data_IF_719317191954
#
_entry.id   IF_719317191954
#
_cell.length_a   1.000
_cell.length_b   1.000
_cell.length_c   1.000
_cell.angle_alpha   90.00
_cell.angle_beta   90.00
_cell.angle_gamma   90.00
#
_symmetry.space_group_name_H-M   'P 1'
#
loop_
_entity.id
_entity.type
_entity.pdbx_description
1 polymer ?
#
# COMPACT_ATOMS: atom_id res chain seq x y z
N UNK A 1 -4.68 -4.13 9.79
CA UNK A 1 -4.59 -2.37 11.26
C UNK A 1 -3.96 -3.52 11.78
N UNK A 2 -3.31 -3.27 13.17
CA UNK A 2 -2.58 -3.30 14.29
C UNK A 2 -3.64 -3.01 15.37
N UNK A 3 -4.31 -4.82 16.08
CA UNK A 3 -5.05 -4.35 17.24
C UNK A 3 -4.71 -5.10 18.22
N UNK A 4 -4.96 -5.01 19.86
CA UNK A 4 -4.66 -5.61 20.73
C UNK A 4 -4.44 -7.05 20.62
N UNK A 5 -5.51 -7.42 19.66
CA UNK A 5 -5.93 -8.91 19.28
C UNK A 5 -4.93 -9.38 17.90
N UNK A 6 -4.02 -8.82 17.55
CA UNK A 6 -3.87 -9.09 16.34
C UNK A 6 -3.66 -8.39 15.62
N UNK A 7 -3.05 -8.68 14.20
CA UNK A 7 -2.70 -8.00 12.88
C UNK A 7 -3.76 -8.46 12.30
N UNK A 8 -5.13 -7.63 11.78
CA UNK A 8 -5.84 -7.77 10.56
C UNK A 8 -5.44 -7.20 9.15
N UNK A 9 -5.70 -7.91 8.15
CA UNK A 9 -5.33 -7.73 6.80
C UNK A 9 -6.68 -7.84 5.91
N UNK A 10 -7.76 -7.46 5.70
CA UNK A 10 -8.77 -7.03 5.38
C UNK A 10 -8.87 -6.87 3.80
N UNK A 11 -9.35 -7.48 3.22
CA UNK A 11 -9.43 -7.01 1.37
C UNK A 11 -10.63 -5.66 1.49
N UNK A 12 -10.22 -4.94 0.32
CA UNK A 12 -10.38 -3.91 -0.73
C UNK A 12 -10.85 -5.04 -2.05
N UNK A 13 -11.74 -5.44 -2.21
CA UNK A 13 -12.50 -5.95 -3.26
C UNK A 13 -12.54 -4.90 -4.48
N UNK A 14 -12.19 -5.50 -5.67
CA UNK A 14 -12.52 -4.56 -7.03
C UNK A 14 -12.00 -3.34 -6.97
N UNK A 15 -10.92 -3.45 -6.40
CA UNK A 15 -10.60 -1.65 -6.58
C UNK A 15 -10.71 -1.16 -7.91
N UNK A 16 -10.44 -1.58 -8.78
CA UNK A 16 -9.91 -1.11 -10.34
C UNK A 16 -12.15 -0.59 -10.97
N UNK A 17 -12.90 -1.00 -10.47
CA UNK A 17 -14.30 -0.60 -10.63
C UNK A 17 -14.80 0.34 -9.71
N UNK A 18 -14.18 0.72 -8.59
CA UNK A 18 -14.88 1.59 -7.97
C UNK A 18 -14.38 2.96 -7.89
N UNK A 19 -14.96 3.71 -7.51
CA UNK A 19 -14.94 5.78 -7.50
C UNK A 19 -13.48 5.41 -5.89
N UNK A 20 -13.04 6.66 -5.93
CA UNK A 20 -12.16 7.07 -5.13
C UNK A 20 -13.31 7.29 -3.50
N UNK A 21 -14.40 7.57 -4.04
CA UNK A 21 -15.34 7.65 -2.61
C UNK A 21 -15.95 6.34 -2.25
N UNK A 22 -15.92 5.43 -2.66
CA UNK A 22 -16.60 4.26 -2.66
C UNK A 22 -15.25 3.69 -2.23
N UNK A 23 -14.03 3.80 -2.33
CA UNK A 23 -13.31 2.85 -2.05
C UNK A 23 -12.59 3.63 -0.35
N UNK A 24 -13.06 4.84 -0.25
CA UNK A 24 -13.16 5.71 1.06
C UNK A 24 -14.33 4.84 2.12
N UNK A 25 -15.14 4.75 1.65
CA UNK A 25 -16.49 4.44 2.27
C UNK A 25 -16.08 3.08 2.74
N UNK A 26 -15.52 2.03 1.25
CA UNK A 26 -15.18 0.67 1.90
C UNK A 26 -14.32 0.69 2.67
N UNK A 27 -13.07 1.36 2.94
CA UNK A 27 -12.05 0.86 4.15
C UNK A 27 -12.66 1.24 5.19
N UNK A 28 -13.39 2.64 4.81
CA UNK A 28 -14.25 2.90 6.44
C UNK A 28 -14.84 1.53 7.10
N UNK A 29 -15.55 1.30 6.46
CA UNK A 29 -16.89 -0.43 6.88
C UNK A 29 -15.21 -1.34 7.57
N UNK A 30 -14.62 -1.56 6.55
CA UNK A 30 -13.97 -2.78 7.09
C UNK A 30 -12.72 -2.21 8.48
N UNK A 31 -12.63 -1.48 8.26
CA UNK A 31 -11.81 -0.59 9.84
C UNK A 31 -12.82 -0.83 11.05
N UNK A 32 -14.14 -0.38 10.57
CA UNK A 32 -15.10 -0.81 11.80
C UNK A 32 -15.68 -1.55 12.29
N UNK A 33 -15.20 -2.64 11.22
CA UNK A 33 -15.90 -4.05 11.49
C UNK A 33 -14.68 -4.84 11.95
N UNK A 34 -13.37 -4.79 11.59
CA UNK A 34 -12.21 -4.95 12.68
C UNK A 34 -12.56 -4.71 14.12
N UNK A 35 -12.64 -3.35 14.30
CA UNK A 35 -12.54 -2.55 15.48
C UNK A 35 -13.86 -2.92 16.46
N UNK A 36 -15.03 -3.46 15.65
CA UNK A 36 -15.97 -4.34 16.00
C UNK A 36 -16.33 -5.72 16.37
N UNK A 37 -14.90 -6.48 16.24
CA UNK A 37 -14.58 -7.75 15.71
C UNK A 37 -15.55 -8.56 15.29
N UNK A 38 -16.53 -7.77 14.38
CA UNK A 38 -17.33 -8.14 13.74
C UNK A 38 -17.12 -8.44 11.72
N UNK A 39 -15.90 -8.61 11.59
CA UNK A 39 -15.04 -8.84 9.87
C UNK A 39 -15.58 -10.68 9.97
N UNK A 40 -16.36 -10.41 8.80
CA UNK A 40 -16.41 -11.84 8.27
C UNK A 40 -14.92 -12.76 7.83
N UNK A 41 -14.62 -14.08 8.47
CA UNK A 41 -13.86 -14.40 7.40
C UNK A 41 -13.36 -14.26 6.00
N UNK A 42 -14.16 -14.33 5.55
CA UNK A 42 -14.17 -14.13 4.12
C UNK A 42 -13.52 -12.93 3.33
N UNK A 43 -13.36 -11.60 4.39
CA UNK A 43 -13.47 -10.65 3.91
C UNK A 43 -11.77 -10.29 4.52
N UNK A 44 -11.58 -11.44 4.42
CA UNK A 44 -9.52 -11.58 4.71
C UNK A 44 -8.86 -12.39 3.66
N UNK A 45 -9.30 -12.85 2.75
CA UNK A 45 -9.36 -13.84 1.98
C UNK A 45 -9.38 -13.64 0.53
N UNK A 46 -8.71 -14.09 -0.43
CA UNK A 46 -8.31 -13.89 -2.20
C UNK A 46 -8.08 -12.66 -2.45
N UNK A 47 -6.98 -12.11 -1.71
CA UNK A 47 -6.45 -10.46 -1.94
C UNK A 47 -5.23 -10.73 -3.57
N UNK A 48 -5.32 -9.93 -3.98
CA UNK A 48 -4.17 -10.33 -5.32
C UNK A 48 -2.85 -9.86 -4.59
N UNK A 49 -2.82 -8.64 -4.65
CA UNK A 49 -2.20 -7.68 -3.56
C UNK A 49 -2.42 -7.23 -2.30
N UNK A 50 -0.64 -6.90 -1.56
CA UNK A 50 -1.22 -6.54 -0.28
C UNK A 50 -0.32 -5.25 -0.27
N UNK A 51 -1.08 -4.17 0.35
CA UNK A 51 -1.10 -2.74 0.84
C UNK A 51 -0.34 -2.58 2.42
N UNK A 52 1.39 -2.47 2.69
CA UNK A 52 1.59 -2.54 4.21
C UNK A 52 1.67 -1.22 4.22
N UNK A 53 1.35 -0.38 4.86
CA UNK A 53 1.59 0.98 5.79
C UNK A 53 1.85 0.85 7.44
N UNK A 54 3.27 0.59 7.13
CA UNK A 54 4.14 0.55 8.60
C UNK A 54 5.01 1.79 8.64
N UNK A 55 4.54 2.60 8.02
CA UNK A 55 5.63 4.37 7.94
C UNK A 55 3.87 4.87 9.43
N UNK A 56 3.23 4.26 9.72
CA UNK A 56 2.10 5.22 10.69
C UNK A 56 3.13 4.75 11.93
N UNK A 57 3.81 3.17 11.65
CA UNK A 57 4.54 3.23 13.03
C UNK A 57 5.52 3.80 13.29
N UNK A 58 6.79 2.94 12.57
CA UNK A 58 7.91 3.41 12.51
C UNK A 58 8.77 2.92 11.11
N UNK A 59 9.74 3.61 10.24
CA UNK A 59 10.40 2.77 9.47
C UNK A 59 10.85 3.83 7.81
N UNK A 60 11.42 3.26 7.30
CA UNK A 60 11.62 4.15 5.94
C UNK A 60 11.37 2.87 4.81
N UNK A 61 12.17 2.18 4.54
CA UNK A 61 12.07 0.84 3.93
C UNK A 61 11.77 -0.77 4.66
N UNK A 62 11.11 -1.56 4.01
CA UNK A 62 11.29 -3.02 4.70
C UNK A 62 11.18 -3.77 3.22
N UNK A 63 11.27 -5.04 3.84
CA UNK A 63 11.57 -6.23 3.04
C UNK A 63 10.64 -6.87 2.98
N UNK A 64 9.31 -7.07 2.65
CA UNK A 64 7.42 -7.52 3.22
C UNK A 64 7.96 -8.89 2.36
N UNK A 65 6.99 -10.08 3.15
CA UNK A 65 7.11 -11.30 2.87
C UNK A 65 5.98 -11.39 1.70
N UNK A 66 6.02 -11.41 0.11
CA UNK A 66 4.59 -11.85 -0.37
C UNK A 66 4.12 -13.62 0.36
N UNK A 67 2.90 -13.37 0.84
CA UNK A 67 2.04 -14.54 0.77
C UNK A 67 1.47 -14.87 -0.26
N UNK A 68 1.84 -16.55 -0.37
CA UNK A 68 0.92 -16.98 -1.51
C UNK A 68 -0.76 -17.13 -1.22
N UNK A 69 -1.48 -17.11 -2.26
CA UNK A 69 -1.39 -17.14 -3.80
C UNK A 69 -1.15 -15.64 -4.09
N UNK A 70 -0.78 -14.45 -3.44
CA UNK A 70 -0.26 -13.44 -4.18
C UNK A 70 0.90 -13.13 -4.84
N UNK A 71 0.58 -11.91 -5.16
CA UNK A 71 1.92 -12.02 -6.46
C UNK A 71 3.18 -10.92 -5.88
N UNK A 72 2.71 -9.74 -4.81
CA UNK A 72 3.07 -8.84 -4.65
C UNK A 72 2.89 -7.76 -3.43
N UNK A 73 3.61 -7.15 -2.80
CA UNK A 73 3.47 -6.32 -1.87
C UNK A 73 3.92 -5.30 -1.69
N UNK A 74 2.94 -4.28 -1.65
CA UNK A 74 3.49 -2.70 -1.57
C UNK A 74 4.05 -2.67 0.44
N UNK A 75 5.03 -1.93 0.74
CA UNK A 75 5.50 -1.50 1.54
C UNK A 75 5.36 0.19 1.36
N UNK A 76 4.93 0.45 2.59
CA UNK A 76 4.85 2.44 2.65
C UNK A 76 5.50 3.17 3.54
N UNK A 77 6.49 3.38 3.99
CA UNK A 77 7.34 4.08 4.79
C UNK A 77 6.82 5.11 5.52
N UNK A 78 7.19 5.67 6.29
CA UNK A 78 7.11 7.45 6.62
C UNK A 78 7.18 8.43 6.20
N UNK A 79 6.23 9.08 5.78
CA UNK A 79 6.77 10.44 5.11
C UNK A 79 7.72 10.97 6.08
N UNK A 80 8.73 11.94 5.14
CA UNK A 80 9.11 12.85 6.27
C UNK A 80 9.83 13.86 5.18
N UNK A 81 9.75 15.02 5.83
CA UNK A 81 10.88 16.10 4.94
C UNK A 81 12.38 15.66 4.43
N UNK A 82 12.66 15.82 3.51
CA UNK A 82 13.98 15.24 3.16
C UNK A 82 14.41 16.65 1.89
N UNK A 83 15.77 16.95 1.59
CA UNK A 83 16.14 17.37 0.82
C UNK A 83 16.53 17.18 -0.77
N UNK A 84 16.32 17.47 -1.98
CA UNK A 84 15.66 16.80 -2.92
C UNK A 84 16.45 17.78 -4.09
N UNK A 85 16.67 17.58 -5.47
CA UNK A 85 16.95 18.13 -6.06
C UNK A 85 15.86 18.42 -7.18
N UNK A 86 15.26 19.62 -7.01
CA UNK A 86 13.87 19.98 -7.69
C UNK A 86 14.98 21.25 -9.21
N UNK A 87 14.53 21.06 -9.89
CA UNK A 87 14.43 22.04 -11.41
C UNK A 87 16.42 22.73 -10.80
N UNK A 88 17.07 21.95 -10.63
CA UNK A 88 18.42 22.14 -10.18
C UNK A 88 18.51 23.48 -9.22
N UNK A 89 17.78 23.08 -8.04
CA UNK A 89 18.02 23.35 -6.33
C UNK A 89 17.80 22.22 -5.55
N UNK A 90 18.44 22.46 -4.48
CA UNK A 90 18.12 21.60 -3.60
C UNK A 90 16.98 22.98 -2.35
N UNK A 91 15.67 21.60 -2.42
CA UNK A 91 14.37 21.91 -1.81
C UNK A 91 14.30 21.06 -1.01
N UNK A 92 13.44 21.36 0.12
CA UNK A 92 12.61 20.19 1.09
C UNK A 92 11.07 19.95 0.54
N UNK A 93 11.24 18.68 0.33
CA UNK A 93 9.84 18.14 0.19
C UNK A 93 9.44 16.86 0.62
N UNK A 94 8.31 17.09 1.20
CA UNK A 94 7.69 16.22 1.45
C UNK A 94 7.74 14.43 0.90
N UNK A 95 8.55 13.66 1.35
CA UNK A 95 8.95 12.11 0.49
C UNK A 95 8.30 10.93 1.16
N UNK A 96 7.67 10.11 0.23
CA UNK A 96 6.91 8.94 0.74
C UNK A 96 8.25 7.85 0.25
N UNK A 97 8.77 6.83 0.86
CA UNK A 97 9.52 6.01 0.94
C UNK A 97 8.36 5.28 0.11
N UNK A 98 8.29 3.95 -0.77
CA UNK A 98 8.10 2.89 -1.01
C UNK A 98 8.73 1.32 -1.40
N UNK A 99 8.59 0.96 -1.15
CA UNK A 99 9.24 -0.69 -1.54
C UNK A 99 8.26 -1.52 -1.82
N UNK A 100 8.69 -2.48 -2.97
CA UNK A 100 8.22 -3.67 -3.58
C UNK A 100 8.44 -4.66 -3.27
N UNK A 101 7.86 -6.18 -2.74
CA UNK A 101 8.63 -7.06 -3.26
C UNK A 101 7.21 -8.17 -4.14
N UNK A 102 8.08 -9.05 -4.87
CA UNK A 102 7.23 -9.85 -5.76
C UNK A 102 7.69 -10.88 -6.01
N UNK A 103 6.36 -11.91 -6.21
CA UNK A 103 6.65 -13.24 -6.48
C UNK A 103 7.56 -13.42 -8.26
N UNK A 104 8.85 -13.55 -8.45
CA UNK A 104 9.56 -13.25 -9.45
C UNK A 104 9.00 -14.68 -10.84
N UNK A 105 8.64 -15.77 -10.39
CA UNK A 105 8.06 -16.60 -10.88
C UNK A 105 6.57 -16.61 -11.73
N UNK A 106 5.83 -14.91 -11.13
CA UNK A 106 4.78 -14.54 -11.87
C UNK A 106 5.43 -13.01 -12.68
N UNK A 107 6.39 -12.57 -12.07
CA UNK A 107 6.60 -10.99 -12.58
C UNK A 107 8.16 -11.03 -12.87
N UNK A 108 8.13 -10.30 -14.07
CA UNK A 108 10.06 -10.07 -14.04
C UNK A 108 10.45 -8.39 -13.41
N UNK A 109 11.76 -8.37 -13.13
CA UNK A 109 11.95 -7.20 -12.93
C UNK A 109 11.60 -6.12 -13.53
N UNK A 110 11.46 -6.10 -14.75
CA UNK A 110 11.03 -5.37 -16.10
C UNK A 110 9.61 -4.96 -15.46
N UNK A 111 8.47 -6.21 -15.49
CA UNK A 111 7.45 -5.25 -15.13
C UNK A 111 7.07 -4.97 -13.81
N UNK A 112 7.79 -5.28 -12.60
CA UNK A 112 8.05 -4.52 -11.49
C UNK A 112 8.10 -3.41 -11.38
N UNK A 113 9.26 -2.98 -12.33
CA UNK A 113 9.74 -1.19 -12.49
C UNK A 113 8.55 -0.62 -13.03
N UNK A 114 8.00 -0.83 -13.91
CA UNK A 114 6.91 0.13 -14.86
C UNK A 114 5.88 0.02 -14.12
N UNK A 115 5.60 -1.16 -13.16
CA UNK A 115 4.62 -0.77 -11.91
C UNK A 115 4.98 0.54 -10.92
N UNK A 116 6.03 0.15 -10.47
CA UNK A 116 6.47 0.99 -9.47
C UNK A 116 6.57 2.39 -10.27
N UNK A 117 7.00 2.90 -11.38
CA UNK A 117 6.79 3.81 -12.14
C UNK A 117 5.70 3.87 -12.29
N UNK A 118 4.52 3.73 -12.89
CA UNK A 118 3.13 4.05 -13.04
C UNK A 118 2.31 4.40 -11.77
N UNK A 119 2.64 3.48 -10.63
CA UNK A 119 2.31 3.92 -8.91
C UNK A 119 2.86 5.27 -8.66
N UNK A 120 4.36 5.31 -9.14
CA UNK A 120 4.85 6.87 -7.81
C UNK A 120 4.53 8.06 -9.04
N UNK A 121 3.99 7.71 -10.15
CA UNK A 121 3.39 8.84 -11.73
C UNK A 121 2.11 9.11 -11.35
N UNK A 122 1.10 8.37 -10.38
CA UNK A 122 0.00 8.47 -9.79
C UNK A 122 0.02 9.32 -8.84
N UNK A 123 0.58 9.24 -7.77
CA UNK A 123 0.90 9.74 -6.60
C UNK A 123 1.55 11.29 -6.66
N UNK A 124 2.12 11.41 -7.44
CA UNK A 124 2.90 12.26 -7.76
C UNK A 124 1.50 13.77 -8.78
N UNK A 125 0.75 13.26 -9.53
CA UNK A 125 -0.10 13.72 -10.00
C UNK A 125 -1.69 14.79 -9.18
N UNK A 126 -1.45 16.09 -9.06
CA UNK A 126 -2.25 16.59 -8.30
C UNK A 126 -3.77 16.05 -8.01
N UNK A 127 -4.28 15.91 -7.10
CA UNK A 127 -5.60 15.21 -6.99
C UNK A 127 -6.42 15.93 -7.97
N UNK A 128 -6.93 15.21 -9.24
CA UNK A 128 -8.44 15.76 -9.81
C UNK A 128 -9.76 16.27 -9.16
#
# INVERSE_FOLDING_TARGET
MDTPDGLFVPVLRNVGERSTEQLKEGMARLRADVRARSIPPQEMMGATITLSNFGTLFGRYANPIVMPPQVAIIGSGGIRDEVVAWQGQAVIHPILPLSLTFDHRVATGGEAARFMQALVHALEQPEG
#
